data_IF_011725871546
#
_entry.id   IF_011725871546
#
_cell.length_a   1.000
_cell.length_b   1.000
_cell.length_c   1.000
_cell.angle_alpha   90.00
_cell.angle_beta   90.00
_cell.angle_gamma   90.00
#
_symmetry.space_group_name_H-M   'P 1'
#
loop_
_entity.id
_entity.type
_entity.pdbx_description
1 polymer ?
#
# COMPACT_ATOMS: atom_id res chain seq x y z
N UNK A 1 -15.89 -2.76 -14.03
CA UNK A 1 -15.52 -3.75 -12.90
C UNK A 1 -14.94 -2.90 -11.75
N UNK A 2 -15.36 -3.15 -10.38
CA UNK A 2 -14.94 -2.31 -9.31
C UNK A 2 -14.36 -3.52 -8.29
N UNK A 3 -13.18 -2.87 -7.50
CA UNK A 3 -12.21 -3.58 -6.35
C UNK A 3 -12.55 -2.98 -5.30
N UNK A 4 -12.58 -3.45 -4.15
CA UNK A 4 -12.80 -2.51 -2.85
C UNK A 4 -11.57 -3.33 -1.44
N UNK A 5 -11.11 -3.21 -0.58
CA UNK A 5 -9.96 -3.10 0.29
C UNK A 5 -10.70 -2.82 1.57
N UNK A 6 -10.70 -4.15 3.02
CA UNK A 6 -11.37 -3.42 4.31
C UNK A 6 -9.84 -3.03 4.67
N UNK A 7 -10.28 -1.97 5.56
CA UNK A 7 -8.92 -0.92 6.10
C UNK A 7 -7.84 -1.81 6.67
N UNK A 8 -8.29 -3.34 7.04
CA UNK A 8 -7.25 -3.79 7.96
C UNK A 8 -6.67 -5.06 6.71
N UNK A 9 -6.70 -5.08 5.63
CA UNK A 9 -6.42 -5.75 4.13
C UNK A 9 -5.01 -5.66 3.86
N UNK A 10 -4.29 -6.23 3.51
CA UNK A 10 -3.16 -6.12 2.75
C UNK A 10 -3.14 -6.86 1.63
N UNK A 11 -2.40 -6.20 0.53
CA UNK A 11 -1.78 -6.56 -0.77
C UNK A 11 -0.74 -6.05 -1.69
N UNK A 12 -0.11 -6.99 -1.86
CA UNK A 12 1.08 -6.58 -2.91
C UNK A 12 1.48 -7.84 -3.84
N UNK A 13 2.55 -7.65 -3.98
CA UNK A 13 3.25 -8.67 -5.21
C UNK A 13 3.35 -9.87 -4.86
N UNK A 14 4.62 -9.86 -3.36
CA UNK A 14 4.89 -10.92 -2.16
C UNK A 14 4.90 -10.68 -1.10
N UNK A 15 4.80 -11.69 -0.37
CA UNK A 15 4.55 -11.14 1.21
C UNK A 15 5.68 -10.33 1.55
N UNK A 16 5.47 -10.21 2.75
CA UNK A 16 6.35 -8.74 3.27
C UNK A 16 7.77 -9.32 3.36
N UNK A 17 7.94 -10.60 4.01
CA UNK A 17 9.26 -11.21 4.57
C UNK A 17 9.78 -11.38 2.64
N UNK A 18 8.66 -12.41 1.63
CA UNK A 18 9.86 -12.29 0.40
C UNK A 18 9.68 -11.17 -0.48
N UNK A 19 9.76 -10.31 -0.01
CA UNK A 19 9.69 -8.49 -0.21
C UNK A 19 10.95 -8.34 -0.22
N UNK A 20 11.63 -9.11 1.50
CA UNK A 20 12.50 -8.39 2.22
C UNK A 20 13.77 -9.60 1.69
N UNK A 21 13.47 -10.69 2.00
CA UNK A 21 14.41 -11.85 1.07
C UNK A 21 14.86 -10.94 -0.32
N UNK A 22 14.03 -10.49 -0.91
CA UNK A 22 14.78 -9.87 -2.30
C UNK A 22 14.93 -9.01 -2.27
N UNK A 23 14.45 -7.61 -1.81
CA UNK A 23 14.94 -6.12 -2.06
C UNK A 23 15.72 -5.61 -1.04
N UNK A 24 15.30 -6.22 0.94
CA UNK A 24 16.22 -5.96 1.42
C UNK A 24 16.89 -6.79 2.56
N UNK A 25 17.83 -7.21 1.83
CA UNK A 25 18.78 -8.17 2.32
C UNK A 25 19.45 -7.99 3.60
N UNK A 26 20.64 -8.79 4.00
CA UNK A 26 21.40 -8.36 5.75
C UNK A 26 22.63 -7.42 5.04
N UNK A 27 22.40 -6.91 4.16
CA UNK A 27 23.34 -5.95 3.54
C UNK A 27 22.93 -4.56 3.94
N UNK A 28 21.53 -4.75 3.19
CA UNK A 28 20.84 -3.25 4.17
C UNK A 28 20.63 -3.59 5.45
N UNK A 29 20.41 -4.41 5.85
CA UNK A 29 20.04 -4.27 7.24
C UNK A 29 21.21 -4.36 7.79
N UNK A 30 22.03 -4.13 7.82
CA UNK A 30 23.87 -3.53 8.66
C UNK A 30 23.38 -2.26 8.07
N UNK A 31 23.45 -1.56 6.99
CA UNK A 31 23.47 -0.12 6.52
C UNK A 31 22.59 0.26 7.44
N UNK A 32 21.57 -0.33 8.03
CA UNK A 32 20.25 0.40 8.72
C UNK A 32 20.91 0.39 10.03
N UNK A 33 21.70 -0.66 10.87
CA UNK A 33 22.34 -1.01 11.97
C UNK A 33 23.19 0.10 11.92
N UNK A 34 23.85 0.83 10.94
CA UNK A 34 24.75 1.43 10.69
C UNK A 34 24.51 3.11 11.15
N UNK A 35 23.27 3.05 10.39
CA UNK A 35 22.39 4.53 10.60
C UNK A 35 21.84 4.47 11.81
N UNK A 36 20.95 3.57 12.83
CA UNK A 36 20.50 3.92 13.78
C UNK A 36 20.90 3.57 14.94
N UNK A 37 21.95 1.76 15.03
CA UNK A 37 22.47 1.82 16.23
C UNK A 37 23.70 2.47 16.71
N UNK A 38 23.29 3.26 18.28
CA UNK A 38 24.30 3.87 18.47
C UNK A 38 25.51 3.05 18.92
N UNK A 39 25.45 2.11 19.26
CA UNK A 39 26.63 1.13 19.77
C UNK A 39 27.26 0.66 18.12
N UNK A 40 26.63 0.11 17.22
CA UNK A 40 27.45 -0.36 15.47
C UNK A 40 27.89 0.86 15.31
N UNK A 41 27.43 2.08 15.11
CA UNK A 41 27.52 3.36 15.11
C UNK A 41 29.00 3.93 15.23
N UNK A 42 28.89 3.94 16.88
CA UNK A 42 30.44 4.26 17.83
C UNK A 42 31.56 2.82 17.35
N UNK A 43 31.23 1.92 16.98
CA UNK A 43 31.86 0.63 17.01
C UNK A 43 32.69 0.54 15.29
N UNK A 44 32.07 1.34 14.49
CA UNK A 44 31.93 1.28 12.98
C UNK A 44 33.38 2.95 13.37
N UNK A 45 32.98 3.71 13.65
CA UNK A 45 33.09 4.98 13.97
C UNK A 45 34.65 5.25 14.51
N UNK A 46 34.89 4.26 14.92
CA UNK A 46 35.94 3.61 16.02
C UNK A 46 37.18 2.64 15.20
N UNK A 47 36.49 2.19 14.42
CA UNK A 47 36.81 0.99 13.33
C UNK A 47 38.02 2.06 12.05
N UNK A 48 37.39 3.01 11.99
CA UNK A 48 37.65 3.97 10.68
C UNK A 48 39.12 5.12 11.47
N UNK A 49 39.48 5.13 12.41
CA UNK A 49 40.35 5.63 13.09
C UNK A 49 41.75 5.20 12.23
N UNK A 50 42.67 6.21 11.81
CA UNK A 50 44.01 5.90 10.99
C UNK A 50 44.96 5.27 12.27
N UNK A 51 44.81 5.43 13.40
CA UNK A 51 45.45 5.09 14.30
C UNK A 51 45.74 3.62 15.10
N UNK A 52 44.77 2.97 14.55
CA UNK A 52 44.74 1.56 15.73
C UNK A 52 45.81 0.17 15.21
N UNK A 53 46.10 0.18 16.93
CA UNK A 53 46.87 -1.19 16.77
C UNK A 53 46.40 -2.41 15.57
N UNK A 54 47.21 -3.20 15.37
CA UNK A 54 45.88 -4.61 14.81
C UNK A 54 45.74 -5.69 15.93
N UNK A 55 45.62 -5.64 17.01
CA UNK A 55 45.09 -6.20 18.07
C UNK A 55 43.55 -5.23 18.00
N UNK A 56 43.41 -4.12 17.99
CA UNK A 56 42.72 -3.43 19.12
C UNK A 56 41.28 -3.09 17.41
N UNK A 57 42.21 -3.48 16.26
CA UNK A 57 41.22 -3.32 14.79
C UNK A 57 40.47 -4.71 14.88
N UNK A 58 41.54 -5.74 15.39
CA UNK A 58 40.61 -6.85 15.53
C UNK A 58 39.64 -7.27 16.27
N UNK A 59 40.05 -6.76 17.92
CA UNK A 59 38.81 -6.84 19.10
C UNK A 59 37.51 -6.11 18.52
N UNK A 60 37.85 -4.82 17.86
CA UNK A 60 36.44 -3.71 17.18
C UNK A 60 35.70 -4.58 16.38
N UNK A 61 36.68 -5.43 15.27
CA UNK A 61 35.72 -5.69 14.38
C UNK A 61 35.28 -7.32 14.83
N UNK A 62 35.47 -7.86 16.04
CA UNK A 62 34.78 -8.70 16.99
C UNK A 62 33.78 -8.58 17.28
N UNK A 63 33.37 -6.95 18.07
CA UNK A 63 32.32 -7.03 18.93
C UNK A 63 31.48 -5.88 17.90
N UNK A 64 31.97 -5.40 16.74
CA UNK A 64 31.23 -4.98 15.74
C UNK A 64 30.41 -6.55 15.05
N UNK A 65 30.51 -7.48 14.98
CA UNK A 65 30.05 -8.80 14.37
C UNK A 65 28.91 -9.40 15.47
N UNK A 66 29.67 -9.58 16.76
CA UNK A 66 28.96 -10.24 17.78
C UNK A 66 27.45 -8.91 17.87
N UNK A 67 27.62 -7.37 17.57
CA UNK A 67 26.39 -6.75 17.62
C UNK A 67 25.82 -7.07 16.46
N UNK A 68 26.39 -7.15 15.32
CA UNK A 68 25.76 -7.42 14.06
C UNK A 68 24.60 -8.88 14.49
N UNK A 69 25.53 -9.65 14.83
CA UNK A 69 24.89 -10.77 14.91
C UNK A 69 23.39 -10.87 15.73
N UNK A 70 23.49 -10.52 16.95
CA UNK A 70 22.86 -10.04 18.41
C UNK A 70 21.51 -9.60 17.75
N UNK A 71 21.63 -8.10 16.57
CA UNK A 71 20.82 -6.60 16.14
C UNK A 71 19.90 -7.96 14.93
N UNK A 72 20.63 -8.89 14.41
CA UNK A 72 19.88 -9.06 12.86
C UNK A 72 18.01 -9.58 13.35
N UNK A 73 18.40 -10.33 13.87
CA UNK A 73 16.44 -11.05 14.38
C UNK A 73 15.38 -9.83 14.49
N UNK A 74 15.89 -8.43 15.30
CA UNK A 74 15.04 -7.77 15.48
C UNK A 74 15.27 -6.41 14.34
N UNK A 75 15.84 -6.46 13.69
CA UNK A 75 16.09 -5.56 12.34
C UNK A 75 15.36 -6.56 11.40
N UNK A 76 15.42 -7.63 11.49
CA UNK A 76 14.83 -8.45 10.37
C UNK A 76 13.14 -8.04 10.32
N UNK A 77 12.64 -8.26 11.56
CA UNK A 77 11.11 -7.71 11.76
C UNK A 77 11.03 -6.39 11.57
N UNK A 78 12.12 -5.47 11.82
CA UNK A 78 11.58 -4.43 11.24
C UNK A 78 11.47 -3.95 9.37
N UNK A 79 12.52 -4.89 8.98
CA UNK A 79 12.30 -4.98 7.55
C UNK A 79 11.41 -5.24 7.15
N UNK A 80 10.71 -6.93 7.83
CA UNK A 80 9.39 -6.92 7.03
C UNK A 80 8.10 -5.75 7.66
N UNK A 81 7.71 -5.11 9.13
CA UNK A 81 7.05 -4.03 8.98
C UNK A 81 7.63 -3.05 7.57
N UNK A 82 8.32 -2.61 7.42
CA UNK A 82 8.68 -1.89 6.64
C UNK A 82 8.17 -2.03 5.34
N UNK A 83 8.35 -3.60 4.87
CA UNK A 83 7.51 -3.67 3.75
C UNK A 83 6.30 -3.74 3.47
N UNK A 84 5.66 -4.04 4.87
CA UNK A 84 4.06 -4.56 5.21
C UNK A 84 3.03 -2.74 5.40
N UNK A 85 3.28 -1.77 5.68
CA UNK A 85 4.00 -0.59 5.13
C UNK A 85 3.20 -0.48 3.94
N UNK A 86 3.92 -0.56 3.00
CA UNK A 86 3.67 -0.52 1.41
C UNK A 86 2.45 -1.76 0.94
N UNK A 87 2.09 -2.35 1.54
CA UNK A 87 1.06 -3.38 0.92
C UNK A 87 -0.33 -2.68 1.95
N UNK A 88 -0.42 -1.47 2.56
CA UNK A 88 -2.06 -1.11 3.02
C UNK A 88 -2.88 -0.75 1.95
N UNK A 89 -3.94 -0.59 2.27
CA UNK A 89 -5.08 -0.46 1.57
C UNK A 89 -5.16 1.30 1.25
N UNK A 90 -4.77 2.19 1.90
CA UNK A 90 -4.61 3.32 1.44
C UNK A 90 -3.05 3.64 0.69
N UNK A 91 -1.90 2.94 0.12
CA UNK A 91 -1.19 3.08 -0.78
C UNK A 91 -2.42 2.59 -2.32
N UNK A 92 -3.14 1.81 -1.95
CA UNK A 92 -4.03 1.20 -3.11
C UNK A 92 -4.87 1.69 -3.60
N UNK A 93 -5.23 2.80 -2.72
CA UNK A 93 -6.13 3.77 -3.33
C UNK A 93 -5.80 4.87 -3.77
N UNK A 94 -4.55 5.40 -3.03
CA UNK A 94 -4.14 6.27 -3.83
C UNK A 94 -3.11 6.29 -5.06
N UNK A 95 -3.34 4.75 -5.49
CA UNK A 95 -2.52 3.77 -6.72
C UNK A 95 -3.89 4.15 -7.91
N UNK A 96 -5.11 4.14 -7.07
CA UNK A 96 -6.02 3.82 -7.94
C UNK A 96 -6.62 2.58 -8.47
N UNK A 97 -6.11 1.37 -7.78
CA UNK A 97 -6.29 0.12 -8.17
C UNK A 97 -7.61 -0.51 -7.85
N UNK A 98 -7.72 0.04 -6.53
CA UNK A 98 -8.98 -0.31 -6.14
C UNK A 98 -9.72 0.92 -5.53
N UNK A 99 -11.50 1.48 -5.64
CA UNK A 99 -12.37 2.32 -5.82
C UNK A 99 -12.01 2.84 -4.72
N UNK A 100 -12.52 2.17 -3.40
CA UNK A 100 -12.38 2.90 -2.26
C UNK A 100 -11.94 1.93 -0.90
N UNK A 101 -11.61 2.11 0.26
CA UNK A 101 -11.48 0.93 1.60
C UNK A 101 -12.51 1.58 2.50
N UNK A 102 -13.34 0.41 2.92
CA UNK A 102 -14.21 -0.14 3.33
C UNK A 102 -13.66 -0.28 4.87
N UNK A 103 -15.27 -0.49 5.79
CA UNK A 103 -15.10 -1.29 7.10
C UNK A 103 -15.91 -2.15 6.66
N UNK A 104 -15.43 -3.38 7.48
CA UNK A 104 -16.19 -4.38 7.60
C UNK A 104 -17.73 -4.51 8.09
N UNK A 105 -17.53 -3.92 9.22
CA UNK A 105 -19.09 -3.78 10.06
C UNK A 105 -19.99 -2.47 9.20
N UNK A 106 -19.65 -1.77 8.27
CA UNK A 106 -20.75 -1.11 7.23
C UNK A 106 -20.80 -1.59 5.82
N UNK A 107 -19.79 -2.31 5.89
CA UNK A 107 -19.44 -3.53 4.49
C UNK A 107 -20.93 -3.77 3.86
N UNK A 108 -21.97 -4.36 4.32
CA UNK A 108 -22.95 -4.85 3.89
C UNK A 108 -24.31 -3.48 3.89
N UNK A 109 -24.21 -2.54 4.00
CA UNK A 109 -25.00 -1.81 3.63
C UNK A 109 -24.41 -0.98 2.69
N UNK A 110 -23.14 -0.55 2.52
CA UNK A 110 -22.80 -0.06 1.16
C UNK A 110 -23.04 -0.88 0.03
N UNK A 111 -22.58 -2.21 0.19
CA UNK A 111 -22.92 -3.13 -1.03
C UNK A 111 -24.35 -3.35 -1.05
N UNK A 112 -25.22 -3.50 -0.53
CA UNK A 112 -26.59 -3.35 -0.83
C UNK A 112 -26.76 -2.25 -1.74
N UNK A 113 -26.34 -0.88 -1.48
CA UNK A 113 -27.00 0.25 -2.29
C UNK A 113 -26.21 0.49 -3.24
N UNK A 114 -24.79 0.19 -3.45
CA UNK A 114 -23.47 0.22 -4.90
C UNK A 114 -24.57 -1.00 -5.23
N UNK A 115 -24.36 -1.79 -5.30
CA UNK A 115 -24.71 -3.54 -6.19
C UNK A 115 -26.49 -2.83 -6.66
N UNK A 116 -27.42 -2.67 -5.92
CA UNK A 116 -28.52 -1.94 -6.34
C UNK A 116 -28.20 -1.17 -7.42
N UNK A 117 -27.80 0.05 -7.29
CA UNK A 117 -27.16 1.21 -8.11
C UNK A 117 -26.58 0.54 -9.32
N UNK A 118 -25.99 -0.34 -9.75
CA UNK A 118 -25.12 -0.71 -10.51
C UNK A 118 -25.81 -1.18 -11.04
N UNK A 119 -26.72 -2.32 -10.86
CA UNK A 119 -28.08 -3.25 -12.08
C UNK A 119 -28.88 -2.48 -12.34
N UNK A 120 -29.24 -1.41 -11.65
CA UNK A 120 -30.46 -0.12 -12.32
C UNK A 120 -29.67 0.36 -13.23
N UNK A 121 -28.28 0.78 -12.90
CA UNK A 121 -27.85 1.52 -13.93
C UNK A 121 -27.21 0.56 -15.29
N UNK A 122 -26.86 -0.66 -15.09
CA UNK A 122 -26.69 -1.77 -16.42
C UNK A 122 -28.09 -1.51 -17.09
N UNK A 123 -29.26 -1.66 -16.33
CA UNK A 123 -30.64 -2.28 -16.66
C UNK A 123 -30.70 -0.79 -17.99
N UNK A 124 -30.43 0.50 -17.39
CA UNK A 124 -30.48 2.08 -18.80
C UNK A 124 -30.10 1.80 -19.53
N UNK A 125 -28.36 1.49 -19.39
CA UNK A 125 -27.53 1.55 -20.38
C UNK A 125 -27.72 0.37 -21.15
N UNK A 126 -28.42 -0.67 -20.97
CA UNK A 126 -29.01 -1.70 -21.80
C UNK A 126 -29.92 -1.43 -22.50
N UNK A 127 -30.99 -0.13 -22.36
CA UNK A 127 -32.18 0.26 -22.99
C UNK A 127 -31.12 1.46 -24.37
N UNK A 128 -30.50 2.43 -23.29
CA UNK A 128 -30.06 3.50 -24.44
C UNK A 128 -29.50 2.64 -25.60
N UNK A 129 -28.74 1.60 -25.01
CA UNK A 129 -27.37 0.99 -25.88
C UNK A 129 -28.67 0.15 -27.38
N UNK A 130 -29.63 -0.48 -26.84
CA UNK A 130 -30.91 -0.46 -27.71
C UNK A 130 -31.67 0.41 -28.81
N UNK A 131 -31.91 1.47 -27.87
CA UNK A 131 -32.24 2.68 -29.10
C UNK A 131 -31.19 3.49 -29.62
N UNK A 132 -30.22 3.02 -29.47
CA UNK A 132 -28.88 3.75 -30.60
C UNK A 132 -28.33 2.91 -30.19
N UNK A 133 -27.10 1.88 -31.32
CA UNK A 133 -25.85 1.05 -30.89
C UNK A 133 -24.75 2.18 -31.66
N UNK A 134 -25.22 3.03 -31.49
CA UNK A 134 -23.46 3.83 -32.45
C UNK A 134 -22.86 4.65 -30.40
N UNK A 135 -23.92 4.81 -29.95
CA UNK A 135 -23.10 5.31 -28.51
C UNK A 135 -22.05 4.22 -28.26
N UNK A 136 -21.37 5.02 -27.57
CA UNK A 136 -20.12 4.16 -26.54
C UNK A 136 -20.12 4.32 -25.07
N UNK A 137 -20.06 3.10 -24.56
CA UNK A 137 -20.69 2.98 -23.01
C UNK A 137 -19.61 4.17 -22.21
N UNK A 138 -18.51 5.38 -22.34
CA UNK A 138 -18.90 6.27 -21.82
C UNK A 138 -19.19 7.56 -22.61
N UNK A 139 -19.94 7.25 -23.49
CA UNK A 139 -20.78 8.52 -23.89
C UNK A 139 -22.24 7.90 -23.00
N UNK A 140 -22.48 7.11 -22.93
CA UNK A 140 -23.94 6.63 -22.04
C UNK A 140 -23.80 7.17 -20.63
N UNK A 141 -22.62 6.52 -20.15
CA UNK A 141 -22.44 6.94 -18.52
C UNK A 141 -22.41 8.50 -18.64
N UNK A 142 -21.53 9.45 -19.38
CA UNK A 142 -22.07 10.63 -19.04
C UNK A 142 -23.03 11.39 -19.62
N UNK A 143 -23.77 10.49 -20.19
CA UNK A 143 -25.31 11.08 -20.82
C UNK A 143 -25.94 10.58 -18.87
N UNK A 144 -26.23 9.41 -18.67
CA UNK A 144 -26.90 9.21 -17.32
C UNK A 144 -26.12 10.40 -16.24
N UNK A 145 -25.50 10.91 -15.88
CA UNK A 145 -24.61 11.59 -15.52
C UNK A 145 -24.88 12.90 -15.45
N UNK A 146 -25.50 13.75 -16.80
CA UNK A 146 -25.62 15.09 -17.05
C UNK A 146 -27.51 14.44 -16.80
N UNK A 147 -28.41 13.80 -17.17
CA UNK A 147 -29.51 13.79 -17.00
C UNK A 147 -30.04 13.41 -15.37
N UNK A 148 -28.89 12.91 -14.81
CA UNK A 148 -29.42 13.05 -13.27
C UNK A 148 -29.39 14.26 -12.50
N UNK A 149 -28.14 15.16 -13.03
CA UNK A 149 -27.77 16.51 -12.50
C UNK A 149 -29.01 17.61 -13.09
N UNK A 150 -29.29 17.12 -14.61
CA UNK A 150 -29.95 18.32 -15.04
C UNK A 150 -31.54 18.32 -14.30
N UNK A 151 -31.92 16.85 -13.81
CA UNK A 151 -33.42 16.29 -13.02
C UNK A 151 -33.48 16.98 -11.91
N UNK A 152 -31.92 17.01 -11.23
CA UNK A 152 -32.38 16.99 -9.77
C UNK A 152 -31.09 18.43 -9.28
N UNK A 153 -30.90 19.03 -10.07
CA UNK A 153 -29.89 20.15 -9.93
C UNK A 153 -28.05 19.89 -9.33
N UNK A 154 -27.28 21.18 -9.61
CA UNK A 154 -26.05 21.11 -9.34
C UNK A 154 -25.86 20.73 -7.72
N UNK A 155 -26.44 21.00 -7.33
CA UNK A 155 -26.39 21.34 -5.82
C UNK A 155 -26.32 20.27 -5.40
N UNK A 156 -26.41 19.01 -5.51
CA UNK A 156 -26.82 17.44 -4.76
C UNK A 156 -25.50 16.67 -5.37
N UNK A 157 -24.56 17.24 -4.44
CA UNK A 157 -23.31 16.04 -4.50
C UNK A 157 -23.39 14.43 -4.31
N UNK A 158 -24.73 14.28 -4.83
CA UNK A 158 -25.47 13.07 -4.35
C UNK A 158 -25.20 12.33 -5.10
N UNK A 159 -24.80 12.15 -6.10
CA UNK A 159 -23.96 11.31 -7.54
C UNK A 159 -23.12 10.23 -7.11
N UNK A 160 -22.17 11.01 -5.93
CA UNK A 160 -20.45 10.18 -5.71
C UNK A 160 -20.83 9.33 -4.38
N UNK A 161 -22.05 10.06 -3.52
CA UNK A 161 -21.94 9.86 -1.97
C UNK A 161 -22.99 8.35 -2.34
N UNK A 162 -23.56 8.33 -3.06
CA UNK A 162 -24.77 7.27 -3.56
C UNK A 162 -24.09 5.70 -3.58
#
# INVERSE_FOLDING_TARGET
MEMYADKDSRGGVLEPEGTVEIKFRKKDLVKTMRRVDPIYMSLAERLGTPELNPSECKELETKLKEREEFLLPIYHQVAVQFADLHDTPGRMQEKGVITDILDWQTSRQFFYWRLRRLLLEDTVKSKISAANSELTDGQIQAMLRRWFVEAEGAVKRVWEEM
#
